data_IF_514344175252
#
_entry.id   IF_514344175252
#
_cell.length_a   1.000
_cell.length_b   1.000
_cell.length_c   1.000
_cell.angle_alpha   90.00
_cell.angle_beta   90.00
_cell.angle_gamma   90.00
#
_symmetry.space_group_name_H-M   'P 1'
#
loop_
_entity.id
_entity.type
_entity.pdbx_description
1 polymer ?
#
# COMPACT_ATOMS: atom_id res chain seq x y z
N UNK A 1 25.58 -20.22 -9.84
CA UNK A 1 24.25 -19.84 -8.98
C UNK A 1 23.86 -21.25 -8.15
N UNK A 2 23.64 -20.97 -7.33
CA UNK A 2 23.30 -22.26 -6.60
C UNK A 2 21.51 -22.38 -6.28
N UNK A 3 21.70 -23.87 -7.12
CA UNK A 3 19.92 -24.38 -7.58
C UNK A 3 19.17 -24.15 -6.45
N UNK A 4 19.53 -24.02 -5.09
CA UNK A 4 18.87 -23.67 -3.79
C UNK A 4 17.72 -22.18 -3.67
N UNK A 5 18.59 -21.40 -4.50
CA UNK A 5 17.90 -19.65 -4.65
C UNK A 5 16.90 -19.85 -6.02
N UNK A 6 16.88 -20.54 -6.86
CA UNK A 6 16.22 -21.26 -7.60
C UNK A 6 14.38 -21.79 -7.25
N UNK A 7 15.06 -22.65 -6.58
CA UNK A 7 13.77 -22.95 -5.65
C UNK A 7 12.82 -22.36 -4.82
N UNK A 8 13.96 -21.71 -4.10
CA UNK A 8 13.26 -20.99 -3.27
C UNK A 8 12.58 -19.14 -3.88
N UNK A 9 13.00 -19.26 -5.06
CA UNK A 9 12.75 -18.31 -5.65
C UNK A 9 11.17 -18.42 -6.89
N UNK A 10 11.06 -19.31 -6.99
CA UNK A 10 9.84 -20.50 -7.23
C UNK A 10 8.58 -21.00 -5.96
N UNK A 11 9.30 -20.95 -4.93
CA UNK A 11 8.15 -21.25 -4.03
C UNK A 11 7.64 -19.45 -3.15
N UNK A 12 8.24 -18.81 -4.14
CA UNK A 12 8.16 -16.76 -3.44
C UNK A 12 6.20 -16.84 -3.66
N UNK A 13 5.35 -16.15 -2.91
CA UNK A 13 4.46 -15.49 -3.02
C UNK A 13 3.80 -14.94 -4.64
N UNK A 14 4.78 -14.08 -4.92
CA UNK A 14 4.91 -13.48 -5.54
C UNK A 14 5.36 -13.84 -7.15
N UNK A 15 6.26 -15.34 -7.38
CA UNK A 15 5.98 -16.42 -8.60
C UNK A 15 4.85 -16.80 -8.64
N UNK A 16 4.21 -17.34 -7.27
CA UNK A 16 2.71 -17.98 -7.25
C UNK A 16 1.85 -17.14 -8.45
N UNK A 17 1.56 -15.94 -7.56
CA UNK A 17 1.03 -14.93 -8.34
C UNK A 17 1.32 -14.40 -9.81
N UNK A 18 2.27 -14.52 -10.34
CA UNK A 18 2.84 -14.40 -11.75
C UNK A 18 2.20 -16.43 -12.52
N UNK A 19 2.28 -17.27 -11.55
CA UNK A 19 1.72 -18.19 -12.49
C UNK A 19 -0.14 -18.04 -12.77
N UNK A 20 -0.30 -17.53 -11.18
CA UNK A 20 -1.46 -17.38 -11.56
C UNK A 20 -2.41 -16.33 -12.32
N UNK A 21 -1.83 -15.43 -12.58
CA UNK A 21 -2.00 -14.39 -14.11
C UNK A 21 -1.65 -15.21 -14.75
N UNK A 22 -0.57 -15.71 -15.55
CA UNK A 22 -0.36 -16.77 -16.52
C UNK A 22 -1.57 -17.59 -17.17
N UNK A 23 -1.89 -18.69 -15.96
CA UNK A 23 -2.43 -19.13 -16.50
C UNK A 23 -4.63 -18.63 -16.35
N UNK A 24 -4.81 -17.05 -15.64
CA UNK A 24 -5.86 -16.40 -16.00
C UNK A 24 -5.82 -15.93 -17.27
N UNK A 25 -4.84 -15.26 -18.04
CA UNK A 25 -4.50 -14.84 -18.47
C UNK A 25 -4.81 -16.12 -20.28
N UNK A 26 -3.82 -17.18 -19.73
CA UNK A 26 -4.96 -18.42 -20.35
C UNK A 26 -3.56 -18.90 -21.57
N UNK A 27 -3.83 -20.08 -22.20
CA UNK A 27 -2.58 -20.79 -22.88
C UNK A 27 -2.06 -20.10 -24.04
N UNK A 28 -1.43 -19.80 -24.39
CA UNK A 28 -1.02 -19.30 -26.79
C UNK A 28 -1.44 -17.82 -26.42
N UNK A 29 -1.34 -17.15 -25.08
CA UNK A 29 -1.31 -15.93 -24.92
C UNK A 29 0.06 -15.02 -24.34
N UNK A 30 0.56 -14.02 -24.86
CA UNK A 30 1.27 -13.19 -24.54
C UNK A 30 1.43 -11.89 -23.69
N UNK A 31 2.52 -11.11 -22.94
CA UNK A 31 1.78 -10.01 -22.33
C UNK A 31 2.77 -8.62 -23.69
N UNK A 32 1.49 -7.60 -24.36
CA UNK A 32 2.01 -7.21 -25.22
C UNK A 32 2.13 -5.97 -24.96
N UNK A 33 1.04 -5.57 -23.48
CA UNK A 33 1.60 -4.37 -23.08
C UNK A 33 1.00 -3.96 -21.72
N UNK A 34 1.59 -3.06 -21.20
CA UNK A 34 2.02 -2.55 -19.94
C UNK A 34 2.05 -1.28 -19.41
N UNK A 35 1.64 -0.40 -18.71
CA UNK A 35 1.79 0.73 -17.83
C UNK A 35 1.48 0.47 -16.35
N UNK A 36 2.52 1.46 -15.63
CA UNK A 36 2.57 1.51 -14.43
C UNK A 36 1.77 2.76 -14.06
N UNK A 37 1.71 3.21 -12.86
CA UNK A 37 0.56 3.92 -11.59
C UNK A 37 1.03 3.74 -10.72
N UNK A 38 1.85 5.14 -10.57
CA UNK A 38 2.16 4.66 -8.78
C UNK A 38 1.09 6.15 -7.89
N UNK A 39 1.36 4.95 -6.68
CA UNK A 39 0.32 5.60 -5.55
C UNK A 39 1.27 5.80 -4.42
N UNK A 40 0.42 6.16 -3.23
CA UNK A 40 1.78 6.34 -1.88
C UNK A 40 2.13 5.40 -1.30
N UNK A 41 1.00 4.31 -1.53
CA UNK A 41 1.37 2.79 -0.75
C UNK A 41 1.66 1.57 -1.86
N UNK A 42 1.91 2.30 -2.91
CA UNK A 42 2.57 0.95 -3.66
C UNK A 42 2.47 1.64 -5.90
N UNK A 43 2.70 0.57 -6.37
CA UNK A 43 2.60 0.86 -7.77
C UNK A 43 1.51 0.11 -8.58
N UNK A 44 0.27 -0.09 -9.44
CA UNK A 44 -0.49 -0.78 -10.23
C UNK A 44 0.14 -0.66 -10.92
N UNK A 45 0.00 -1.89 -11.72
CA UNK A 45 0.92 -1.87 -12.93
C UNK A 45 -0.50 -2.55 -13.78
N UNK A 46 -1.14 -2.02 -15.28
CA UNK A 46 -2.13 -2.64 -15.88
C UNK A 46 -1.44 -3.32 -16.81
N UNK A 47 -1.42 -4.96 -17.09
CA UNK A 47 -1.24 -5.45 -18.53
C UNK A 47 -2.02 -6.22 -19.30
N UNK A 48 -1.78 -5.74 -20.35
CA UNK A 48 -2.65 -6.59 -21.46
C UNK A 48 -1.97 -8.10 -22.15
N UNK A 49 -3.09 -8.92 -22.31
CA UNK A 49 -2.62 -10.37 -22.97
C UNK A 49 -3.40 -10.01 -24.15
N UNK A 50 -2.64 -10.41 -24.72
CA UNK A 50 -3.30 -10.63 -26.56
C UNK A 50 -3.04 -12.00 -26.92
N UNK A 51 -3.55 -12.74 -27.96
CA UNK A 51 -2.98 -13.95 -28.59
C UNK A 51 -1.66 -14.07 -28.80
N UNK A 52 -0.41 -14.55 -29.13
CA UNK A 52 0.76 -14.96 -29.28
C UNK A 52 0.48 -15.09 -31.47
N UNK A 53 -0.50 -15.73 -31.46
CA UNK A 53 -0.05 -15.71 -32.76
C UNK A 53 -1.56 -16.25 -33.65
N UNK A 54 -1.63 -16.07 -35.05
CA UNK A 54 -2.90 -16.28 -35.68
C UNK A 54 -2.63 -17.86 -35.39
N UNK A 55 -3.71 -18.95 -35.73
CA UNK A 55 -5.59 -18.78 -35.73
C UNK A 55 -5.98 -18.60 -33.98
N UNK A 56 -5.08 -18.10 -33.16
CA UNK A 56 -6.15 -18.20 -31.73
C UNK A 56 -6.31 -16.80 -31.95
N UNK A 57 -7.82 -16.47 -31.93
CA UNK A 57 -8.38 -15.26 -31.56
C UNK A 57 -9.27 -15.52 -30.40
N UNK A 58 -8.98 -14.02 -29.33
CA UNK A 58 -9.58 -14.49 -28.57
C UNK A 58 -9.19 -12.51 -27.96
N UNK A 59 -10.55 -12.05 -27.68
CA UNK A 59 -10.68 -10.87 -26.93
C UNK A 59 -9.41 -10.72 -25.47
N UNK A 60 -8.44 -9.42 -25.83
CA UNK A 60 -7.67 -9.05 -25.03
C UNK A 60 -8.07 -9.40 -23.74
N UNK A 61 -6.69 -9.84 -22.62
CA UNK A 61 -6.84 -10.08 -21.33
C UNK A 61 -6.43 -9.27 -20.90
N UNK A 62 -7.22 -8.24 -20.22
CA UNK A 62 -6.39 -7.22 -18.87
C UNK A 62 -6.53 -7.61 -17.64
N UNK A 63 -5.25 -7.30 -16.71
CA UNK A 63 -5.20 -7.74 -15.53
C UNK A 63 -4.71 -6.61 -14.39
N UNK A 64 -4.77 -6.32 -13.40
CA UNK A 64 -4.49 -5.23 -12.66
C UNK A 64 -3.30 -5.83 -11.87
N UNK A 65 -2.32 -5.53 -11.71
CA UNK A 65 -1.37 -6.16 -10.83
C UNK A 65 -1.29 -5.28 -9.66
N UNK A 66 -0.98 -5.05 -8.31
CA UNK A 66 -0.57 -3.87 -7.35
C UNK A 66 1.00 -4.87 -6.42
N UNK A 67 1.93 -3.93 -7.13
CA UNK A 67 3.26 -3.93 -6.52
C UNK A 67 3.27 -3.18 -5.03
N UNK A 68 3.86 -3.65 -3.57
CA UNK A 68 4.51 -3.07 -2.67
C UNK A 68 5.70 -3.03 -2.82
N UNK A 69 6.87 -2.50 -2.93
CA UNK A 69 8.36 -3.15 -3.05
C UNK A 69 8.31 -3.23 -4.69
N UNK A 70 8.98 -4.77 -4.34
CA UNK A 70 8.80 -5.54 -5.21
C UNK A 70 8.18 -6.66 -5.20
N UNK A 71 7.68 -6.35 -4.79
CA UNK A 71 6.43 -7.95 -4.17
C UNK A 71 5.16 -7.67 -4.76
N UNK A 72 4.52 -8.64 -5.60
CA UNK A 72 3.16 -8.45 -6.09
C UNK A 72 2.01 -8.86 -4.92
N UNK A 73 1.55 -8.14 -4.10
CA UNK A 73 0.58 -8.16 -2.74
C UNK A 73 -0.60 -7.96 -3.72
N UNK A 74 -1.15 -7.95 -4.59
CA UNK A 74 -2.63 -8.53 -5.32
C UNK A 74 -2.61 -8.54 -6.34
N UNK A 75 -3.73 -9.10 -7.28
CA UNK A 75 -3.76 -8.94 -8.55
C UNK A 75 -5.41 -9.44 -8.95
N UNK A 76 -5.88 -8.90 -9.89
CA UNK A 76 -7.39 -9.03 -10.48
C UNK A 76 -7.33 -8.93 -11.96
N UNK A 77 -7.84 -9.76 -12.69
CA UNK A 77 -8.71 -9.60 -13.98
C UNK A 77 -10.12 -8.66 -14.16
N UNK A 78 -9.82 -7.60 -14.85
CA UNK A 78 -10.44 -6.57 -15.23
C UNK A 78 -11.41 -6.78 -16.30
N UNK A 79 -12.75 -6.38 -16.52
CA UNK A 79 -13.39 -6.63 -17.30
C UNK A 79 -13.93 -5.10 -17.87
N UNK A 80 -12.64 -4.51 -18.17
CA UNK A 80 -12.19 -3.22 -19.10
C UNK A 80 -11.30 -3.20 -20.17
N UNK A 81 -11.19 -2.28 -21.21
CA UNK A 81 -9.91 -2.64 -22.47
C UNK A 81 -9.01 -1.96 -21.47
N UNK A 82 -7.61 -2.17 -21.70
CA UNK A 82 -6.64 -1.31 -21.31
C UNK A 82 -6.47 0.35 -21.32
N UNK A 83 -7.19 0.56 -22.11
CA UNK A 83 -7.55 2.23 -21.38
C UNK A 83 -8.14 2.93 -20.58
N UNK A 84 -9.57 1.47 -20.45
CA UNK A 84 -10.85 2.25 -19.85
C UNK A 84 -9.80 1.55 -18.26
N UNK A 85 -9.35 0.85 -17.92
CA UNK A 85 -8.56 0.24 -17.16
C UNK A 85 -7.43 1.53 -16.45
N UNK A 86 -6.56 2.06 -17.43
CA UNK A 86 -5.78 2.74 -17.27
C UNK A 86 -6.46 4.36 -16.69
N UNK A 87 -7.50 5.17 -17.09
CA UNK A 87 -8.41 5.84 -17.13
C UNK A 87 -8.99 5.63 -15.13
N UNK A 88 -9.77 4.51 -15.24
CA UNK A 88 -9.92 4.04 -13.87
C UNK A 88 -8.98 3.97 -12.81
N UNK A 89 -7.78 3.73 -12.88
CA UNK A 89 -6.89 3.57 -11.71
C UNK A 89 -6.02 4.99 -11.51
N UNK A 90 -5.95 6.05 -13.21
CA UNK A 90 -5.63 7.36 -12.78
C UNK A 90 -6.54 8.24 -12.70
N UNK A 91 -8.18 7.98 -12.71
CA UNK A 91 -8.97 8.95 -11.28
C UNK A 91 -9.18 8.27 -9.70
N UNK A 92 -8.50 6.79 -9.60
CA UNK A 92 -8.50 6.60 -8.88
C UNK A 92 -7.12 7.07 -7.72
N UNK A 93 -6.28 7.09 -8.34
CA UNK A 93 -4.82 7.76 -8.07
C UNK A 93 -5.00 9.21 -7.79
N UNK A 94 -6.19 9.97 -8.50
CA UNK A 94 -6.29 11.92 -8.33
C UNK A 94 -7.13 12.06 -6.80
N UNK A 95 -8.23 10.76 -6.85
CA UNK A 95 -8.75 11.12 -5.88
C UNK A 95 -8.60 11.04 -4.33
N UNK A 96 -7.58 9.63 -4.31
CA UNK A 96 -6.56 9.45 -3.55
C UNK A 96 -5.29 10.84 -2.36
N UNK A 97 -5.20 11.26 -4.31
CA UNK A 97 -3.78 12.30 -3.42
C UNK A 97 -4.84 13.90 -3.29
N UNK A 98 -6.29 13.81 -3.86
CA UNK A 98 -7.20 14.57 -3.11
C UNK A 98 -7.52 14.64 -1.41
N UNK A 99 -7.74 13.45 -0.93
CA UNK A 99 -7.93 13.23 0.47
C UNK A 99 -7.04 13.18 1.24
N UNK A 100 -5.70 12.89 0.52
CA UNK A 100 -4.56 13.61 1.54
C UNK A 100 -4.42 14.47 1.66
N UNK A 101 -4.59 15.46 0.63
CA UNK A 101 -4.49 16.76 0.55
C UNK A 101 -5.65 17.82 1.61
N UNK A 102 -6.90 16.78 1.79
CA UNK A 102 -8.04 17.55 3.04
C UNK A 102 -7.45 17.24 4.02
N UNK A 103 -6.82 15.98 4.63
CA UNK A 103 -6.76 15.33 5.74
C UNK A 103 -5.53 16.37 6.33
N UNK A 104 -4.27 16.37 5.48
CA UNK A 104 -3.25 17.85 5.86
C UNK A 104 -3.91 18.63 6.69
N UNK A 105 -5.03 19.47 5.91
CA UNK A 105 -5.52 20.66 6.04
C UNK A 105 -6.44 20.72 6.93
N UNK A 106 -7.07 19.90 7.57
CA UNK A 106 -7.66 19.58 8.91
C UNK A 106 -6.57 19.24 10.02
N UNK A 107 -5.51 19.21 10.20
CA UNK A 107 -4.70 19.41 11.13
C UNK A 107 -4.60 21.04 12.11
N UNK A 108 -5.10 21.26 13.31
CA UNK A 108 -5.17 22.11 13.99
C UNK A 108 -4.00 22.71 13.87
N UNK A 109 -3.62 24.30 13.49
CA UNK A 109 -2.00 24.64 13.61
C UNK A 109 -1.81 23.88 14.56
N UNK A 110 -0.77 23.29 15.21
CA UNK A 110 0.40 23.25 16.42
C UNK A 110 0.41 24.78 16.96
N UNK A 111 -0.11 25.15 18.16
CA UNK A 111 0.24 25.91 18.65
C UNK A 111 1.38 26.09 19.35
N UNK A 112 2.44 26.68 18.38
CA UNK A 112 3.64 27.06 18.76
C UNK A 112 3.82 28.51 20.01
N UNK A 113 3.39 28.45 20.97
CA UNK A 113 3.71 29.20 22.17
C UNK A 113 2.61 29.41 22.76
N UNK A 114 2.24 28.73 23.76
CA UNK A 114 2.15 29.06 25.01
C UNK A 114 2.84 28.23 26.36
N UNK A 115 4.11 28.86 26.80
CA UNK A 115 4.22 28.70 27.87
C UNK A 115 3.37 28.94 29.12
N UNK A 116 3.37 27.95 29.41
CA UNK A 116 2.31 28.35 30.61
C UNK A 116 3.37 28.66 31.59
N UNK A 117 2.95 29.56 32.24
CA UNK A 117 4.30 29.99 33.74
C UNK A 117 3.09 29.79 34.37
N UNK A 118 3.78 28.43 35.09
CA UNK A 118 3.14 27.99 36.38
C UNK A 118 2.73 28.86 37.52
N UNK A 119 2.37 29.20 38.10
CA UNK A 119 3.22 30.11 39.64
C UNK A 119 3.63 29.20 40.36
N UNK A 120 4.56 29.20 41.44
CA UNK A 120 5.36 28.35 42.12
C UNK A 120 4.13 28.21 43.21
N UNK A 121 4.00 26.96 43.30
CA UNK A 121 3.34 26.32 44.09
C UNK A 121 4.05 25.04 44.98
N UNK A 122 4.60 25.99 46.13
CA UNK A 122 5.63 25.56 47.46
C UNK A 122 5.31 23.50 47.72
N UNK A 123 6.00 23.10 47.70
CA UNK A 123 6.50 21.85 47.94
C UNK A 123 5.33 20.95 49.32
N UNK A 124 4.82 20.46 49.35
CA UNK A 124 4.28 19.54 50.10
C UNK A 124 5.71 19.13 50.63
N UNK A 125 5.90 18.99 52.18
CA UNK A 125 6.60 18.28 52.96
C UNK A 125 5.63 16.52 52.93
N UNK A 126 6.42 15.55 53.63
CA UNK A 126 5.95 14.13 53.61
C UNK A 126 5.76 14.08 54.83
N UNK A 127 4.38 13.52 54.89
CA UNK A 127 3.68 13.19 56.11
C UNK A 127 4.07 12.14 57.16
N UNK A 128 4.76 12.46 57.97
CA UNK A 128 5.30 11.19 59.06
C UNK A 128 6.38 12.23 60.42
N UNK A 129 6.02 13.53 60.52
CA UNK A 129 6.14 13.76 61.47
C UNK A 129 5.14 14.49 62.35
N UNK A 130 4.36 14.14 63.44
CA UNK A 130 3.74 14.17 64.37
C UNK A 130 3.44 13.22 65.81
N UNK A 131 4.76 12.96 66.40
CA UNK A 131 4.19 13.17 67.62
C UNK A 131 4.03 11.32 68.39
N UNK A 132 4.45 11.05 69.49
CA UNK A 132 4.56 10.40 70.21
C UNK A 132 5.57 10.51 71.35
N UNK A 133 4.77 11.38 72.25
CA UNK A 133 5.52 11.91 73.47
C UNK A 133 4.82 13.00 74.04
N UNK A 134 4.37 12.19 75.61
CA UNK A 134 3.60 13.07 76.55
C UNK A 134 2.56 12.25 77.23
N UNK A 135 2.51 11.40 78.24
CA UNK A 135 2.77 11.66 79.46
C UNK A 135 1.13 11.82 80.09
N UNK A 136 0.60 10.88 81.06
CA UNK A 136 -0.21 11.17 82.09
C UNK A 136 -0.56 9.43 82.84
#
# INVERSE_FOLDING_TARGET
MKLRHLIGRLQSPSCHAVVEIIEVAGQGRSLVRHQSIRFPTGTTQVWEFQAARPPLQGEPVVIAVFFQGKQIKSWQRLEKTFEQALQHYARQRHLREQRVVALQMHEPPAVKGIQVIMPASTRPAPLWKLSARGES
#
